data_IF_977486994108
#
_entry.id   IF_977486994108
#
_cell.length_a   1.000
_cell.length_b   1.000
_cell.length_c   1.000
_cell.angle_alpha   90.00
_cell.angle_beta   90.00
_cell.angle_gamma   90.00
#
_symmetry.space_group_name_H-M   'P 1'
#
loop_
_entity.id
_entity.type
_entity.pdbx_description
1 polymer ?
#
# COMPACT_ATOMS: atom_id res chain seq x y z
N UNK A 1 -10.03 -16.77 6.60
CA UNK A 1 -9.42 -16.09 7.69
C UNK A 1 -9.70 -16.16 8.80
N UNK A 2 -9.83 -16.96 10.09
CA UNK A 2 -9.77 -17.10 11.43
C UNK A 2 -9.14 -16.08 12.22
N UNK A 3 -10.13 -14.71 12.11
CA UNK A 3 -9.82 -13.56 12.34
C UNK A 3 -7.83 -13.22 12.91
N UNK A 4 -7.34 -13.66 12.03
CA UNK A 4 -5.81 -13.34 11.88
C UNK A 4 -5.99 -11.99 11.60
N UNK A 5 -4.83 -10.89 12.70
CA UNK A 5 -4.43 -9.25 11.79
C UNK A 5 -3.44 -9.34 11.33
N UNK A 6 -3.85 -8.94 9.91
CA UNK A 6 -2.43 -9.09 8.92
C UNK A 6 -1.66 -7.90 9.27
N UNK A 7 -0.22 -8.16 9.34
CA UNK A 7 0.56 -7.44 9.88
C UNK A 7 2.05 -6.77 8.85
N UNK A 8 1.46 -7.48 7.31
CA UNK A 8 1.89 -6.82 6.02
C UNK A 8 1.19 -7.39 4.92
N UNK A 9 1.54 -6.17 4.29
CA UNK A 9 0.93 -6.43 2.87
C UNK A 9 1.90 -6.23 1.52
N UNK A 10 2.12 -7.44 0.80
CA UNK A 10 2.91 -7.63 -0.44
C UNK A 10 2.28 -7.14 -1.82
N UNK A 11 2.53 -6.61 -2.79
CA UNK A 11 1.93 -6.62 -3.80
C UNK A 11 3.01 -6.78 -5.14
N UNK A 12 2.54 -7.37 -6.01
CA UNK A 12 3.59 -8.07 -6.85
C UNK A 12 3.00 -8.24 -8.27
N UNK A 13 3.18 -7.74 -9.78
CA UNK A 13 3.23 -7.69 -10.66
C UNK A 13 4.02 -7.57 -11.59
N UNK A 14 3.87 -8.12 -12.91
CA UNK A 14 4.52 -8.49 -14.02
C UNK A 14 5.26 -6.89 -14.60
N UNK A 15 6.52 -6.33 -14.10
CA UNK A 15 6.65 -4.81 -14.43
C UNK A 15 8.18 -5.12 -14.39
N UNK A 16 8.66 -4.05 -15.02
CA UNK A 16 10.26 -3.58 -14.78
C UNK A 16 10.95 -3.12 -13.74
N UNK A 17 10.27 -2.78 -12.83
CA UNK A 17 10.85 -2.36 -11.74
C UNK A 17 9.16 -2.36 -10.57
N UNK A 18 9.93 -2.35 -9.48
CA UNK A 18 8.79 -3.01 -8.06
C UNK A 18 7.54 -1.84 -8.17
N UNK A 19 6.11 -2.70 -7.99
CA UNK A 19 4.96 -2.17 -8.89
C UNK A 19 4.45 -0.80 -7.88
N UNK A 20 3.96 0.15 -8.70
CA UNK A 20 3.66 0.87 -8.03
C UNK A 20 2.36 1.09 -8.08
N UNK A 21 1.41 1.19 -6.75
CA UNK A 21 -0.10 0.70 -6.56
C UNK A 21 -0.52 2.33 -7.02
N UNK A 22 -1.60 1.32 -7.65
CA UNK A 22 -3.14 2.78 -8.01
C UNK A 22 -3.30 4.00 -7.15
N UNK A 23 -3.96 4.67 -6.89
CA UNK A 23 -4.48 5.61 -6.59
C UNK A 23 -5.55 5.28 -5.53
N UNK A 24 -5.95 4.40 -5.83
CA UNK A 24 -7.30 3.93 -4.70
C UNK A 24 -7.19 3.10 -4.09
N UNK A 25 -6.11 2.21 -4.78
CA UNK A 25 -5.34 1.16 -3.42
C UNK A 25 -4.26 1.77 -2.33
N UNK A 26 -3.57 2.94 -2.58
CA UNK A 26 -3.35 4.17 -1.59
C UNK A 26 -4.07 4.31 -0.44
N UNK A 27 -5.16 5.05 -1.11
CA UNK A 27 -6.53 5.28 0.14
C UNK A 27 -6.69 4.22 0.68
N UNK A 28 -7.00 3.28 0.02
CA UNK A 28 -7.95 2.04 0.80
C UNK A 28 -6.59 1.38 1.93
N UNK A 29 -5.57 1.36 1.68
CA UNK A 29 -3.94 0.94 2.33
C UNK A 29 -4.38 2.13 3.55
N UNK A 30 -4.54 3.25 3.37
CA UNK A 30 -4.38 4.07 4.45
C UNK A 30 -5.46 4.39 5.48
N UNK A 31 -6.33 3.51 4.92
CA UNK A 31 -8.24 4.03 5.78
C UNK A 31 -8.12 2.39 6.62
N UNK A 32 -7.96 1.78 6.05
CA UNK A 32 -8.07 -0.42 6.52
C UNK A 32 -6.88 -0.87 6.61
N UNK A 33 -5.46 -0.35 6.29
CA UNK A 33 -4.28 -1.03 6.21
C UNK A 33 -3.05 -0.32 6.59
N UNK A 34 -2.98 0.41 7.17
CA UNK A 34 -1.57 0.95 7.57
C UNK A 34 -0.33 0.50 7.98
N UNK A 35 -0.10 -0.58 7.62
CA UNK A 35 0.76 -1.73 7.52
C UNK A 35 2.08 -1.50 6.69
N UNK A 36 3.33 -2.55 7.10
CA UNK A 36 4.19 -2.17 5.86
C UNK A 36 3.83 -3.09 4.63
N UNK A 37 4.37 -2.29 3.72
CA UNK A 37 3.81 -2.63 1.85
C UNK A 37 5.56 -3.03 1.71
N UNK A 38 5.61 -4.57 0.95
CA UNK A 38 6.63 -4.51 -0.09
C UNK A 38 5.95 -4.41 -1.49
N UNK A 39 6.60 -3.90 -2.21
CA UNK A 39 6.37 -3.78 -4.01
C UNK A 39 7.51 -4.93 -4.08
N UNK A 40 6.77 -5.74 -5.19
CA UNK A 40 8.08 -6.17 -5.87
C UNK A 40 7.28 -6.59 -7.40
N UNK A 41 8.60 -6.93 -8.43
CA UNK A 41 8.08 -7.70 -9.66
C UNK A 41 8.86 -8.82 -9.61
N UNK A 42 8.11 -9.72 -10.60
CA UNK A 42 8.46 -10.86 -10.99
C UNK A 42 10.14 -11.05 -11.11
N UNK A 43 11.15 -10.09 -11.75
CA UNK A 43 12.27 -10.02 -11.81
C UNK A 43 13.01 -10.12 -10.29
N UNK A 44 12.23 -10.27 -9.29
CA UNK A 44 12.98 -10.04 -7.83
C UNK A 44 13.27 -8.93 -7.05
N UNK A 45 13.11 -7.68 -7.79
CA UNK A 45 13.45 -6.08 -7.55
C UNK A 45 12.60 -6.13 -6.61
N UNK A 46 12.63 -5.59 -5.59
CA UNK A 46 11.85 -5.54 -4.40
C UNK A 46 12.38 -3.96 -3.42
N UNK A 47 11.00 -3.26 -3.25
CA UNK A 47 11.06 -1.96 -2.53
C UNK A 47 10.07 -2.00 -0.93
N UNK A 48 10.60 -1.84 0.02
CA UNK A 48 9.57 -1.75 1.11
C UNK A 48 9.47 -0.42 1.70
N UNK A 49 8.12 -0.07 1.94
CA UNK A 49 7.38 1.21 2.48
C UNK A 49 6.18 1.28 3.17
N UNK A 50 5.92 2.21 3.02
CA UNK A 50 4.49 2.42 4.29
C UNK A 50 2.97 2.66 3.01
N UNK A 51 1.70 2.66 3.50
CA UNK A 51 0.72 3.52 3.38
C UNK A 51 1.15 4.97 3.10
N UNK A 52 1.56 5.53 4.52
CA UNK A 52 1.56 7.18 4.19
C UNK A 52 2.51 7.95 3.11
N UNK A 53 4.16 7.17 3.18
CA UNK A 53 4.93 7.63 2.32
C UNK A 53 4.46 7.45 0.65
N UNK A 54 3.76 6.58 0.56
CA UNK A 54 2.53 6.36 -1.07
C UNK A 54 2.02 7.17 -1.34
N UNK A 55 1.57 7.98 -0.69
CA UNK A 55 0.46 8.80 -1.16
C UNK A 55 0.87 10.20 0.45
N UNK A 56 1.53 10.77 0.17
CA UNK A 56 1.90 12.20 0.73
C UNK A 56 0.75 13.21 0.77
N UNK A 57 0.23 13.86 1.59
CA UNK A 57 -1.05 15.05 2.13
C UNK A 57 -1.85 14.20 1.09
N UNK A 58 -2.24 12.77 2.11
CA UNK A 58 -3.45 12.24 1.35
C UNK A 58 -5.16 12.91 2.20
N UNK A 59 -5.89 12.76 0.96
CA UNK A 59 -7.15 12.98 0.93
C UNK A 59 -7.38 12.57 2.34
N UNK A 60 -8.49 13.76 3.07
CA UNK A 60 -8.69 13.33 4.45
C UNK A 60 -10.52 13.77 4.02
N UNK A 61 -11.06 13.26 5.31
CA UNK A 61 -12.53 13.67 5.20
C UNK A 61 -13.00 15.04 4.93
N UNK A 62 -13.65 15.91 4.41
CA UNK A 62 -13.94 17.00 5.21
C UNK A 62 -14.48 17.34 6.42
N UNK A 63 -14.49 17.44 7.48
CA UNK A 63 -15.13 17.61 8.83
C UNK A 63 -15.73 18.84 8.83
N UNK A 64 -17.25 18.79 8.85
CA UNK A 64 -17.86 20.11 8.94
C UNK A 64 -17.53 20.41 10.19
N UNK A 65 -17.01 21.53 10.68
CA UNK A 65 -17.16 22.04 12.46
C UNK A 65 -18.70 22.60 12.13
#
# INVERSE_FOLDING_TARGET
MDGATPKHLAIIADCDNPIAPCGTCRQFMLEFAPLKVTLANLAGKVKTTTANKLLPLKFERRTKK
#
